data_IF_958598412025
#
_entry.id   IF_958598412025
#
_cell.length_a   1.000
_cell.length_b   1.000
_cell.length_c   1.000
_cell.angle_alpha   90.00
_cell.angle_beta   90.00
_cell.angle_gamma   90.00
#
_symmetry.space_group_name_H-M   'P 1'
#
loop_
_entity.id
_entity.type
_entity.pdbx_description
1 polymer ?
#
# COMPACT_ATOMS: atom_id res chain seq x y z
N UNK A 1 -20.26 -5.13 -4.86
CA UNK A 1 -18.78 -5.84 -5.01
C UNK A 1 -18.36 -6.60 -4.51
N UNK A 2 -18.63 -8.04 -4.39
CA UNK A 2 -18.01 -8.98 -3.16
C UNK A 2 -16.65 -9.58 -4.00
N UNK A 3 -15.75 -8.61 -4.05
CA UNK A 3 -14.37 -9.33 -4.23
C UNK A 3 -13.46 -8.99 -2.80
N UNK A 4 -13.22 -9.58 -1.93
CA UNK A 4 -11.97 -9.75 -0.88
C UNK A 4 -11.09 -9.86 -1.22
N UNK A 5 -9.71 -9.55 -0.96
CA UNK A 5 -8.61 -9.81 -1.69
C UNK A 5 -7.72 -10.29 -0.51
N UNK A 6 -8.54 -10.88 0.40
CA UNK A 6 -7.82 -11.34 1.82
C UNK A 6 -6.61 -12.09 1.20
N UNK A 7 -5.81 -12.67 1.84
CA UNK A 7 -4.45 -13.15 1.53
C UNK A 7 -3.78 -13.33 -0.02
N UNK A 8 -4.41 -11.98 -0.79
CA UNK A 8 -3.31 -11.59 -1.46
C UNK A 8 -2.50 -10.63 -1.67
N UNK A 9 -1.42 -10.43 -2.20
CA UNK A 9 -0.10 -9.52 -2.15
C UNK A 9 -0.35 -8.55 -3.15
N UNK A 10 -0.28 -7.31 -2.93
CA UNK A 10 -0.82 -6.40 -4.17
C UNK A 10 0.73 -5.16 -3.86
N UNK A 11 1.20 -4.94 -5.05
CA UNK A 11 2.43 -4.49 -5.12
C UNK A 11 2.02 -2.79 -5.96
N UNK A 12 1.66 -1.72 -4.86
CA UNK A 12 1.57 -0.39 -5.70
C UNK A 12 2.74 0.44 -5.69
N UNK A 13 3.03 0.89 -6.97
CA UNK A 13 4.22 2.09 -7.07
C UNK A 13 3.56 3.12 -7.49
N UNK A 14 4.22 4.11 -6.84
CA UNK A 14 4.43 5.34 -6.24
C UNK A 14 3.08 5.76 -5.39
N UNK A 15 3.42 4.99 -4.41
CA UNK A 15 2.32 4.47 -3.36
C UNK A 15 2.63 6.10 -2.70
N UNK A 16 3.50 6.94 -2.36
CA UNK A 16 3.96 8.09 -1.59
C UNK A 16 3.29 8.77 -2.23
N UNK A 17 2.41 8.69 -3.50
CA UNK A 17 1.79 10.00 -3.97
C UNK A 17 -0.11 9.98 -3.60
N UNK A 18 -0.52 10.65 -3.94
CA UNK A 18 -2.21 10.61 -3.57
C UNK A 18 -3.26 10.27 -3.77
N UNK A 19 -2.59 9.28 -4.94
CA UNK A 19 -3.79 8.13 -5.39
C UNK A 19 -3.23 6.94 -5.01
N UNK A 20 -1.89 6.85 -4.74
CA UNK A 20 -0.93 5.61 -4.59
C UNK A 20 -1.12 5.20 -2.70
N UNK A 21 -1.65 6.52 -2.02
CA UNK A 21 -1.89 6.08 -0.78
C UNK A 21 -3.64 5.78 -0.70
N UNK A 22 -4.57 5.87 -1.86
CA UNK A 22 -5.82 5.59 -1.65
C UNK A 22 -6.35 4.23 -2.29
N UNK A 23 -5.52 4.05 -3.08
CA UNK A 23 -4.52 2.34 -3.49
C UNK A 23 -5.02 1.92 -2.41
N UNK A 24 -3.34 1.96 -1.77
CA UNK A 24 -3.05 1.28 -0.76
C UNK A 24 -4.13 1.23 0.39
N UNK A 25 -5.08 2.23 0.52
CA UNK A 25 -6.03 2.25 1.55
C UNK A 25 -7.40 1.34 1.30
N UNK A 26 -7.38 1.36 -0.23
CA UNK A 26 -8.95 0.84 -0.86
C UNK A 26 -8.60 -0.97 -0.87
N UNK A 27 -7.33 -1.62 -1.16
CA UNK A 27 -6.75 -2.78 -1.01
C UNK A 27 -6.47 -3.72 0.38
N UNK A 28 -5.98 -2.72 1.27
CA UNK A 28 -5.66 -2.96 2.38
C UNK A 28 -7.05 -3.16 3.47
N UNK A 29 -8.07 -1.97 3.05
CA UNK A 29 -9.31 -2.19 4.04
C UNK A 29 -10.25 -3.79 3.03
N UNK A 30 -9.56 -4.07 1.83
CA UNK A 30 -10.54 -5.27 1.27
C UNK A 30 -9.38 -6.65 2.02
N UNK A 31 -8.49 -6.94 2.89
CA UNK A 31 -7.53 -7.75 3.57
C UNK A 31 -6.71 -7.93 2.61
N UNK A 32 -6.50 -6.74 1.28
CA UNK A 32 -4.85 -7.20 0.97
C UNK A 32 -3.21 -7.21 1.78
N UNK A 33 -2.84 -7.66 1.65
CA UNK A 33 -1.46 -7.25 2.12
C UNK A 33 -0.43 -6.42 1.20
N UNK A 34 -0.58 -5.00 1.41
CA UNK A 34 0.59 -4.31 0.74
C UNK A 34 1.61 -4.38 0.54
N UNK A 35 2.69 -4.12 -0.29
CA UNK A 35 3.99 -3.67 -0.76
C UNK A 35 4.02 -2.63 -1.51
N UNK A 36 3.98 -1.55 -0.64
CA UNK A 36 3.95 -0.19 -0.93
C UNK A 36 5.85 0.35 -1.33
N UNK A 37 5.88 0.86 -2.58
CA UNK A 37 7.18 1.47 -3.16
C UNK A 37 7.19 2.43 -3.86
N UNK A 38 8.04 3.48 -3.53
CA UNK A 38 8.17 4.70 -3.84
C UNK A 38 9.58 5.47 -3.98
N UNK A 39 10.31 6.49 -4.85
CA UNK A 39 11.13 7.20 -4.57
C UNK A 39 11.53 7.69 -3.58
N UNK A 40 10.01 8.32 -3.13
CA UNK A 40 10.46 8.94 -1.93
C UNK A 40 10.21 8.08 -0.35
N UNK A 41 10.99 7.53 0.56
CA UNK A 41 10.90 6.68 1.28
C UNK A 41 10.19 7.57 2.13
N UNK A 42 10.73 8.69 2.84
CA UNK A 42 10.51 9.92 3.67
C UNK A 42 9.09 10.39 3.77
N UNK A 43 8.23 9.95 3.08
CA UNK A 43 7.11 10.49 2.63
C UNK A 43 6.07 8.86 2.64
N UNK A 44 6.78 7.74 2.39
CA UNK A 44 5.52 6.53 2.84
C UNK A 44 6.32 6.26 4.62
N UNK A 45 6.94 6.68 4.74
CA UNK A 45 7.39 6.68 6.58
C UNK A 45 6.30 7.18 7.28
N UNK A 46 6.19 8.33 7.01
CA UNK A 46 5.15 8.98 7.49
C UNK A 46 3.37 8.84 7.57
N UNK A 47 3.05 7.73 6.68
CA UNK A 47 2.03 7.81 6.87
C UNK A 47 1.52 6.16 8.07
N UNK A 48 0.74 6.49 8.96
CA UNK A 48 -0.03 6.07 9.69
C UNK A 48 -0.29 4.52 9.74
N UNK A 49 -1.04 4.64 8.39
CA UNK A 49 -1.71 3.39 8.18
C UNK A 49 -0.51 1.92 8.43
N UNK A 50 -1.06 0.88 9.14
CA UNK A 50 -0.68 -0.20 9.11
C UNK A 50 -0.57 -1.23 8.16
N UNK A 51 0.21 -0.79 6.64
CA UNK A 51 0.68 -1.52 5.84
C UNK A 51 2.16 -1.67 5.97
N UNK A 52 2.35 -2.85 5.55
CA UNK A 52 3.66 -3.64 5.57
C UNK A 52 4.24 -2.96 4.50
N UNK A 53 5.11 -1.25 5.07
CA UNK A 53 6.24 -1.25 3.89
C UNK A 53 7.58 -2.17 3.46
N UNK A 54 7.40 -3.24 2.91
CA UNK A 54 8.66 -3.67 2.70
C UNK A 54 9.89 -2.69 1.37
N UNK A 55 10.42 -2.24 2.24
CA UNK A 55 11.59 -1.70 0.85
C UNK A 55 12.41 -2.85 0.34
N UNK A 56 12.48 -3.04 -0.82
CA UNK A 56 13.06 -3.60 -1.76
C UNK A 56 14.47 -2.36 -2.30
N UNK A 57 15.59 -2.46 -1.70
CA UNK A 57 17.14 -2.01 -1.68
C UNK A 57 17.23 -2.68 -3.35
#
# INVERSE_FOLDING_TARGET
>A
MKGTFNGKKVLITGAAGGLGTELCLAFGTKGATIIAIDINLERLQTWTYPCQVDTFK
#
